data_IF_860765700834
#
_entry.id   IF_860765700834
#
_cell.length_a   1.000
_cell.length_b   1.000
_cell.length_c   1.000
_cell.angle_alpha   90.00
_cell.angle_beta   90.00
_cell.angle_gamma   90.00
#
_symmetry.space_group_name_H-M   'P 1'
#
loop_
_entity.id
_entity.type
_entity.pdbx_description
1 polymer ?
#
# COMPACT_ATOMS: atom_id res chain seq x y z
N UNK A 1 -4.08 5.90 -4.22
CA UNK A 1 -3.59 5.80 -5.55
C UNK A 1 -2.17 5.60 -5.24
N UNK A 2 -1.79 4.28 -6.48
CA UNK A 2 -0.14 4.12 -6.08
C UNK A 2 0.85 5.06 -6.43
N UNK A 3 1.60 5.51 -5.89
CA UNK A 3 3.06 6.18 -7.04
C UNK A 3 4.08 4.87 -7.11
N UNK A 4 4.40 5.20 -8.60
CA UNK A 4 5.77 4.87 -9.00
C UNK A 4 6.92 5.68 -9.46
N UNK A 5 7.60 6.04 -8.59
CA UNK A 5 8.09 7.46 -9.22
C UNK A 5 9.47 7.19 -9.56
N UNK A 6 10.15 6.12 -9.51
CA UNK A 6 11.40 5.93 -10.49
C UNK A 6 10.83 5.52 -12.16
N UNK A 7 9.06 5.20 -12.29
CA UNK A 7 9.03 4.56 -13.35
C UNK A 7 8.98 5.89 -14.56
N UNK A 8 9.04 6.06 -15.62
CA UNK A 8 9.10 6.82 -16.78
C UNK A 8 7.08 6.43 -17.01
N UNK A 9 6.84 7.72 -17.89
CA UNK A 9 5.52 7.44 -18.65
C UNK A 9 5.31 6.83 -19.85
N UNK A 10 4.62 5.40 -20.81
CA UNK A 10 3.42 5.44 -19.86
C UNK A 10 3.19 4.62 -18.92
N UNK A 11 4.33 3.69 -18.57
CA UNK A 11 4.60 2.67 -17.87
C UNK A 11 4.42 2.74 -16.30
N UNK A 12 4.33 3.93 -15.63
CA UNK A 12 3.91 4.72 -14.45
C UNK A 12 2.32 4.73 -14.22
N UNK A 13 1.50 4.82 -15.15
CA UNK A 13 0.48 5.43 -15.22
C UNK A 13 -0.75 4.02 -15.12
N UNK A 14 0.17 2.93 -16.38
CA UNK A 14 -0.83 1.95 -15.95
C UNK A 14 -0.85 0.96 -15.09
N UNK A 15 0.58 1.07 -14.45
CA UNK A 15 0.61 0.52 -13.26
C UNK A 15 -0.47 1.35 -12.08
N UNK A 16 -0.49 1.95 -12.29
CA UNK A 16 -1.16 3.14 -10.97
C UNK A 16 -2.74 2.82 -11.05
N UNK A 17 -3.18 2.58 -12.46
CA UNK A 17 -4.36 2.12 -12.93
C UNK A 17 -4.99 0.73 -12.15
N UNK A 18 -3.61 -0.05 -12.98
CA UNK A 18 -3.58 -1.50 -12.23
C UNK A 18 -3.69 -1.75 -10.78
N UNK A 19 -2.93 -1.02 -10.05
CA UNK A 19 -2.97 -0.89 -8.70
C UNK A 19 -4.24 -0.65 -8.17
N UNK A 20 -4.96 0.29 -8.93
CA UNK A 20 -6.16 0.98 -8.08
C UNK A 20 -7.51 -0.33 -8.42
N UNK A 21 -6.87 -0.68 -9.60
CA UNK A 21 -8.33 -1.97 -9.83
C UNK A 21 -7.79 -3.32 -9.03
N UNK A 22 -6.91 -3.50 -8.50
CA UNK A 22 -6.21 -4.70 -7.95
C UNK A 22 -6.83 -4.25 -5.92
N UNK A 23 -6.86 -3.37 -5.98
CA UNK A 23 -7.01 -2.31 -4.40
C UNK A 23 -8.11 -2.74 -4.16
N UNK A 24 -9.43 -2.00 -5.54
CA UNK A 24 -10.53 -2.11 -5.04
C UNK A 24 -11.31 -3.82 -5.40
N UNK A 25 -10.30 -4.80 -5.90
CA UNK A 25 -10.65 -5.91 -6.46
C UNK A 25 -10.73 -6.51 -4.74
N UNK A 26 -9.55 -6.30 -4.27
CA UNK A 26 -9.25 -6.87 -2.66
C UNK A 26 -9.90 -6.10 -1.41
N UNK A 27 -10.73 -5.24 -1.61
CA UNK A 27 -11.66 -4.32 -0.58
C UNK A 27 -13.12 -5.05 -1.01
N UNK A 28 -13.36 -5.69 -1.86
CA UNK A 28 -14.73 -6.37 -2.26
C UNK A 28 -14.58 -8.10 -1.73
N UNK A 29 -13.00 -8.28 -0.99
CA UNK A 29 -13.40 -9.62 -0.22
C UNK A 29 -13.53 -9.28 1.25
N UNK A 30 -13.46 -8.00 1.52
CA UNK A 30 -14.20 -7.47 2.94
C UNK A 30 -15.55 -7.88 3.41
N UNK A 31 -16.29 -8.45 2.64
CA UNK A 31 -17.79 -9.02 2.80
C UNK A 31 -17.77 -10.60 2.91
N UNK A 32 -16.08 -11.33 2.87
CA UNK A 32 -16.36 -12.62 3.56
C UNK A 32 -15.43 -12.41 5.36
N UNK A 33 -16.57 -13.57 5.84
CA UNK A 33 -16.35 -13.47 7.35
C UNK A 33 -15.14 -13.48 8.17
N UNK A 34 -14.12 -12.63 8.99
CA UNK A 34 -12.83 -12.28 9.28
C UNK A 34 -11.97 -11.98 8.33
N UNK A 35 -12.12 -11.36 7.16
CA UNK A 35 -11.47 -10.79 6.63
C UNK A 35 -11.76 -8.96 6.77
N UNK A 36 -10.50 -8.73 6.98
CA UNK A 36 -10.70 -6.68 7.29
C UNK A 36 -9.29 -6.66 5.62
N UNK A 37 -10.17 -5.38 4.81
CA UNK A 37 -8.94 -4.71 4.02
C UNK A 37 -8.83 -3.48 4.82
N UNK A 38 -7.60 -3.18 4.86
CA UNK A 38 -7.24 -2.22 5.13
C UNK A 38 -6.59 -1.50 4.23
N UNK A 39 -6.70 -0.24 3.30
CA UNK A 39 -6.09 0.48 2.37
C UNK A 39 -5.10 0.78 2.58
N UNK A 40 -3.75 0.92 1.82
CA UNK A 40 -2.53 1.33 1.94
C UNK A 40 -2.27 2.70 2.40
N UNK A 41 -1.73 3.13 3.42
CA UNK A 41 -1.34 4.49 4.34
C UNK A 41 -0.31 5.14 3.17
N UNK A 42 -1.16 6.42 2.41
CA UNK A 42 -0.55 7.20 1.44
C UNK A 42 0.53 7.88 2.25
N UNK A 43 0.78 7.85 3.02
CA UNK A 43 2.02 8.20 4.08
C UNK A 43 3.51 7.50 3.41
N UNK A 44 2.95 6.36 3.11
CA UNK A 44 4.00 5.25 2.63
C UNK A 44 4.45 5.44 0.83
N UNK A 45 3.93 6.14 0.37
CA UNK A 45 4.55 7.33 -0.75
C UNK A 45 5.53 8.72 -0.77
N UNK A 46 5.66 8.57 0.56
CA UNK A 46 6.63 9.71 0.80
C UNK A 46 8.07 9.13 -0.04
N UNK A 47 8.68 9.47 -0.24
CA UNK A 47 9.99 9.95 -1.01
C UNK A 47 10.97 9.44 -0.18
N UNK A 48 10.97 9.70 1.24
CA UNK A 48 11.85 9.16 2.33
C UNK A 48 11.20 7.31 3.31
N UNK A 49 10.24 7.20 2.66
CA UNK A 49 9.79 6.01 2.62
C UNK A 49 10.45 4.49 1.76
N UNK A 50 10.78 5.01 0.55
CA UNK A 50 11.58 4.46 -0.47
C UNK A 50 12.81 3.84 -0.16
N UNK A 51 13.34 2.65 -0.35
CA UNK A 51 14.63 1.93 -0.66
C UNK A 51 15.64 3.04 -1.37
N UNK A 52 16.36 2.55 -1.54
CA UNK A 52 17.94 3.43 -2.66
C UNK A 52 17.52 3.33 -4.02
N UNK A 53 16.32 2.33 -4.55
CA UNK A 53 15.91 1.91 -5.29
C UNK A 53 14.94 2.40 -6.29
N UNK A 54 14.40 3.72 -4.90
CA UNK A 54 13.14 4.51 -5.08
C UNK A 54 11.65 3.79 -5.87
N UNK A 55 11.74 2.46 -5.55
CA UNK A 55 10.83 1.81 -6.25
C UNK A 55 10.43 0.91 -4.38
N UNK A 56 10.97 -0.03 -4.20
CA UNK A 56 10.30 -0.44 -2.88
C UNK A 56 10.64 -0.07 -1.75
N UNK A 57 9.99 -0.38 -0.50
CA UNK A 57 9.53 -0.01 0.66
C UNK A 57 11.01 0.42 1.35
N UNK A 58 11.35 1.05 1.80
CA UNK A 58 12.83 1.24 2.07
C UNK A 58 12.10 0.69 4.12
N UNK A 59 13.57 0.72 5.05
CA UNK A 59 13.40 0.30 6.15
C UNK A 59 11.91 1.66 6.86
N UNK A 60 11.89 2.52 6.77
CA UNK A 60 10.95 3.31 7.41
C UNK A 60 9.49 2.95 6.91
N UNK A 61 9.84 2.54 5.33
CA UNK A 61 8.35 2.26 4.92
C UNK A 61 7.67 1.29 5.75
N UNK A 62 8.47 0.39 5.60
CA UNK A 62 8.43 -0.78 6.19
C UNK A 62 7.82 -0.89 8.41
N UNK A 63 8.38 -0.27 8.73
CA UNK A 63 8.24 0.07 9.88
C UNK A 63 7.05 1.00 10.34
N UNK A 64 6.36 1.94 8.97
CA UNK A 64 5.33 2.80 9.16
C UNK A 64 3.87 1.79 8.62
N UNK A 65 4.30 1.02 7.69
CA UNK A 65 3.57 -0.15 7.13
C UNK A 65 3.19 -1.43 8.63
N UNK A 66 4.18 -1.54 9.13
CA UNK A 66 3.94 -2.48 10.63
C UNK A 66 2.85 -1.93 10.99
N UNK A 67 2.95 -0.87 11.71
CA UNK A 67 2.27 0.02 12.59
C UNK A 67 1.18 0.28 12.07
N UNK A 68 0.98 0.68 11.12
CA UNK A 68 -1.12 0.63 10.40
C UNK A 68 -1.24 -0.60 10.56
N UNK A 69 -0.59 -1.72 10.51
CA UNK A 69 -1.41 -3.20 10.24
C UNK A 69 -1.37 -3.11 12.01
N UNK A 70 -0.64 -3.18 12.43
CA UNK A 70 -0.49 -3.45 14.12
C UNK A 70 -2.06 -2.41 14.46
N UNK A 71 -2.49 -1.79 14.74
CA UNK A 71 -3.25 -0.65 14.67
C UNK A 71 -4.69 -0.89 13.80
N UNK A 72 -4.47 -1.64 13.10
CA UNK A 72 -6.07 -2.22 12.34
C UNK A 72 -6.37 -3.54 13.04
N UNK A 73 -5.57 -4.52 13.62
CA UNK A 73 -5.65 -5.77 14.26
C UNK A 73 -6.60 -5.53 15.39
N UNK A 74 -7.64 -6.26 15.63
CA UNK A 74 -8.63 -6.45 16.93
C UNK A 74 -7.97 -7.10 18.13
N UNK A 75 -8.37 -5.80 19.12
CA UNK A 75 -7.73 -5.94 20.62
C UNK A 75 -8.63 -7.26 20.68
N UNK A 76 -7.11 -8.19 20.94
CA UNK A 76 -7.93 -9.29 21.82
C UNK A 76 -7.63 -8.93 23.61
N UNK A 77 -9.36 -8.93 24.13
CA UNK A 77 -9.71 -8.87 24.95
C UNK A 77 -9.59 -10.38 25.69
#
# INVERSE_FOLDING_TARGET
MARFPALPRPLRDVLAARSAALDAAAASLGRLPGVTHLPMDPALLDPAAFASDRFHPGPAGYARWAKTLAGALPVIS
#
